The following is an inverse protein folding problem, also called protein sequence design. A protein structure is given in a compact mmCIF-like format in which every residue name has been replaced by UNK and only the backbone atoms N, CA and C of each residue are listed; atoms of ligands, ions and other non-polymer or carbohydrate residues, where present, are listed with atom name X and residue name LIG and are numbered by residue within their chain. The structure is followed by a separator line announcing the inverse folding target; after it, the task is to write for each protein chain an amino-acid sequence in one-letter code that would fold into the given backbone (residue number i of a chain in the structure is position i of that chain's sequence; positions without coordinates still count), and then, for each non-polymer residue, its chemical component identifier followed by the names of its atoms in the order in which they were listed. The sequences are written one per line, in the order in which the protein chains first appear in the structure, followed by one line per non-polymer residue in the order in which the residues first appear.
data_IF_789558490944
#
_entry.id   IF_789558490944
#
_cell.length_a   1.000
_cell.length_b   1.000
_cell.length_c   1.000
_cell.angle_alpha   90.00
_cell.angle_beta   90.00
_cell.angle_gamma   90.00
#
_symmetry.space_group_name_H-M   'P 1'
#
loop_
_entity.id
_entity.type
_entity.pdbx_description
1 polymer ?
#
# COMPACT_ATOMS: atom_id res chain seq x y z
N UNK A 1 -8.98 22.74 2.58
CA UNK A 1 -9.21 21.38 1.79
C UNK A 1 -8.31 20.12 2.53
N UNK A 2 -9.31 19.34 3.47
CA UNK A 2 -8.91 17.70 4.36
C UNK A 2 -7.85 16.97 3.31
N UNK A 3 -7.16 16.40 3.80
CA UNK A 3 -5.67 15.52 3.63
C UNK A 3 -6.70 14.14 3.54
N UNK A 4 -7.06 13.75 2.39
CA UNK A 4 -6.92 12.37 2.40
C UNK A 4 -6.18 11.94 1.36
N UNK A 5 -5.86 10.85 1.73
CA UNK A 5 -4.78 9.75 1.04
C UNK A 5 -5.53 8.71 0.73
N UNK A 6 -5.41 7.95 -0.51
CA UNK A 6 -5.85 6.74 -1.27
C UNK A 6 -4.84 5.32 -0.32
N UNK A 7 -5.46 4.35 -0.20
CA UNK A 7 -5.05 3.12 -0.03
C UNK A 7 -5.57 1.78 -0.19
N UNK A 8 -5.53 1.28 -0.69
CA UNK A 8 -5.84 -0.29 -1.07
C UNK A 8 -6.14 -0.95 0.18
N UNK A 9 -5.11 -1.00 1.10
CA UNK A 9 -4.86 -1.43 2.38
C UNK A 9 -3.68 -0.35 2.86
N UNK A 10 -4.32 -0.33 4.18
CA UNK A 10 -3.26 0.05 5.04
C UNK A 10 -2.02 -0.18 5.33
N UNK A 11 -1.48 0.66 5.74
CA UNK A 11 0.42 -0.10 5.82
C UNK A 11 0.60 -1.16 6.26
N UNK A 12 -0.15 -1.55 7.38
CA UNK A 12 0.37 -2.47 7.71
C UNK A 12 -0.39 -3.80 7.43
N UNK A 13 -1.47 -3.54 6.42
CA UNK A 13 -1.67 -4.93 5.48
C UNK A 13 -0.98 -4.98 4.45
N UNK A 14 0.37 -4.12 3.90
CA UNK A 14 1.02 -4.44 3.02
C UNK A 14 2.42 -5.12 3.39
N UNK A 15 2.49 -4.04 4.64
CA UNK A 15 3.87 -4.95 5.15
C UNK A 15 3.95 -6.39 5.45
N UNK A 16 2.49 -7.02 5.73
CA UNK A 16 1.52 -8.34 5.84
C UNK A 16 1.87 -9.07 4.90
N UNK A 17 1.39 -8.80 3.62
CA UNK A 17 1.68 -8.70 2.06
C UNK A 17 3.34 -9.43 1.93
N UNK A 18 3.96 -8.69 2.07
CA UNK A 18 5.74 -9.26 2.15
C UNK A 18 5.87 -10.17 2.97
N UNK A 19 5.57 -10.12 4.58
CA UNK A 19 5.47 -11.37 5.11
C UNK A 19 4.95 -12.56 4.82
N UNK A 20 3.92 -12.64 4.10
CA UNK A 20 3.15 -13.66 3.84
C UNK A 20 3.72 -14.67 2.82
N UNK A 21 4.78 -13.83 2.23
CA UNK A 21 5.34 -14.47 0.75
C UNK A 21 7.43 -14.63 1.11
N UNK A 22 7.71 -13.87 2.29
CA UNK A 22 8.80 -13.53 2.47
C UNK A 22 9.82 -14.92 2.55
N UNK A 23 9.18 -15.48 3.17
CA UNK A 23 10.69 -17.28 2.92
C UNK A 23 10.64 -17.80 2.28
N UNK A 24 8.89 -18.03 1.65
CA UNK A 24 8.37 -18.99 0.37
C UNK A 24 8.88 -18.66 -0.84
N UNK A 25 8.75 -17.30 -1.37
CA UNK A 25 8.82 -16.32 -2.55
C UNK A 25 10.18 -15.28 -2.38
N UNK A 26 9.59 -14.62 -1.70
CA UNK A 26 10.85 -13.00 -2.14
C UNK A 26 12.56 -13.76 -1.36
N UNK A 27 12.52 -14.42 -0.31
CA UNK A 27 14.00 -14.29 -0.04
C UNK A 27 14.67 -15.25 -1.29
N UNK A 28 14.17 -17.00 -1.28
CA UNK A 28 14.47 -17.47 -2.40
C UNK A 28 14.94 -16.69 -3.91
N UNK A 29 14.02 -15.56 -4.80
CA UNK A 29 14.39 -14.52 -5.64
C UNK A 29 15.82 -13.86 -5.19
N UNK A 30 15.76 -13.56 -3.98
CA UNK A 30 16.93 -12.74 -3.53
C UNK A 30 18.50 -13.38 -3.87
N UNK A 31 18.41 -14.77 -3.17
CA UNK A 31 19.18 -15.95 -2.79
C UNK A 31 19.53 -16.13 -4.47
N UNK A 32 18.42 -16.56 -5.35
CA UNK A 32 18.85 -16.33 -7.08
C UNK A 32 19.66 -15.85 -7.79
N UNK A 33 19.36 -14.43 -7.22
CA UNK A 33 20.27 -13.54 -8.27
C UNK A 33 21.65 -13.12 -7.50
N UNK A 34 21.26 -13.02 -6.11
CA UNK A 34 22.52 -12.98 -5.27
C UNK A 34 22.89 -14.12 -4.00
N UNK A 35 23.72 -15.19 -4.60
CA UNK A 35 23.88 -16.34 -3.57
C UNK A 35 24.39 -16.28 -2.53
N UNK A 36 25.46 -15.10 -2.42
CA UNK A 36 26.39 -15.10 -1.17
C UNK A 36 25.68 -14.17 -0.11
N UNK A 37 24.51 -13.38 -0.03
CA UNK A 37 23.90 -13.30 1.07
C UNK A 37 23.93 -13.69 2.10
N UNK A 38 24.27 -12.83 3.20
CA UNK A 38 24.15 -12.94 4.73
C UNK A 38 22.88 -13.23 5.20
N UNK A 39 22.66 -13.72 6.21
CA UNK A 39 21.55 -13.50 7.25
C UNK A 39 20.89 -12.27 7.25
N UNK A 40 22.63 -11.15 8.06
CA UNK A 40 22.08 -9.75 8.18
C UNK A 40 21.41 -9.19 7.01
N UNK A 41 22.52 -9.31 6.10
CA UNK A 41 21.84 -8.54 4.45
C UNK A 41 20.99 -8.87 4.07
N UNK A 42 20.05 -10.18 4.16
CA UNK A 42 18.81 -10.86 3.88
C UNK A 42 17.93 -9.98 4.47
N UNK A 43 18.01 -10.05 6.21
CA UNK A 43 17.11 -9.31 6.97
C UNK A 43 17.27 -7.85 6.39
N UNK A 44 18.57 -6.99 6.23
CA UNK A 44 18.27 -5.34 5.83
C UNK A 44 17.57 -5.49 4.00
N UNK A 45 17.50 -6.18 3.53
CA UNK A 45 17.18 -6.19 2.28
C UNK A 45 15.00 -6.58 2.70
N UNK A 46 14.72 -7.15 3.69
CA UNK A 46 13.24 -7.08 3.63
C UNK A 46 13.40 -5.70 4.53
N UNK A 47 13.82 -4.97 5.12
CA UNK A 47 12.98 -3.82 5.29
C UNK A 47 12.97 -2.84 4.30
N UNK A 48 14.08 -2.97 2.89
CA UNK A 48 13.95 -2.58 1.92
C UNK A 48 12.20 -3.06 1.20
N UNK A 49 12.12 -4.41 1.30
CA UNK A 49 10.82 -4.79 0.68
C UNK A 49 9.66 -3.79 1.32
N UNK A 50 9.88 -3.92 3.01
CA UNK A 50 8.99 -3.21 3.42
C UNK A 50 8.66 -1.61 2.73
N UNK A 51 9.67 -1.17 2.46
CA UNK A 51 9.79 0.12 2.03
C UNK A 51 8.76 0.38 0.57
N UNK A 52 9.38 -0.52 0.03
CA UNK A 52 8.62 -0.88 -1.63
C UNK A 52 7.23 -1.06 -1.62
N UNK A 53 6.66 -1.77 -0.61
CA UNK A 53 5.92 -2.13 -0.13
C UNK A 53 4.31 -1.12 -0.08
N UNK A 54 5.01 -0.15 0.21
CA UNK A 54 4.40 1.46 0.57
C UNK A 54 4.85 2.45 0.01
N UNK A 55 5.59 2.50 -0.99
CA UNK A 55 6.62 3.67 -1.54
C UNK A 55 5.43 4.53 -2.46
N UNK A 56 4.23 3.69 -3.29
CA UNK A 56 3.44 4.45 -3.95
C UNK A 56 2.55 5.27 -3.09
N UNK A 57 2.44 5.12 -2.17
CA UNK A 57 1.44 5.84 -0.66
C UNK A 57 2.59 7.20 -0.19
N UNK A 58 3.70 6.97 -0.74
CA UNK A 58 4.61 8.00 0.07
C UNK A 58 3.80 9.68 0.09
N UNK A 59 3.50 9.69 -1.05
CA UNK A 59 2.72 11.55 -1.53
C UNK A 59 1.89 11.37 -0.19
N UNK A 60 0.99 11.00 0.64
CA UNK A 60 -0.06 10.83 1.51
C UNK A 60 0.56 10.89 2.92
N UNK A 61 1.47 10.54 2.98
CA UNK A 61 2.10 11.27 4.46
C UNK A 61 2.81 12.76 4.58
N UNK A 62 2.74 13.44 5.60
CA UNK A 62 3.72 14.62 5.71
C UNK A 62 4.66 14.69 4.95
N UNK A 63 4.41 16.07 4.86
CA UNK A 63 6.01 16.58 3.64
C UNK A 63 5.94 15.56 2.29
N UNK A 64 5.09 14.60 2.03
CA UNK A 64 5.06 13.45 0.97
C UNK A 64 4.25 14.74 -0.44
N UNK A 65 4.47 14.13 -2.07
CA UNK A 65 3.97 14.65 -2.50
C UNK A 65 2.97 14.13 -3.34
N UNK A 66 1.80 14.62 -3.18
CA UNK A 66 0.34 13.65 -3.45
C UNK A 66 0.41 13.35 -5.08
N UNK A 67 1.11 14.40 -5.82
CA UNK A 67 1.84 14.44 -7.04
C UNK A 67 2.67 13.03 -7.63
N UNK A 68 3.48 12.48 -6.60
CA UNK A 68 4.33 11.38 -6.56
C UNK A 68 2.96 10.21 -6.53
N UNK A 69 2.63 10.12 -5.90
CA UNK A 69 1.07 8.85 -5.69
C UNK A 69 0.11 8.75 -6.30
N UNK A 70 0.16 10.51 -7.40
CA UNK A 70 -0.84 9.92 -8.33
C UNK A 70 -0.55 9.42 -8.93
N UNK A 71 0.88 10.11 -9.48
CA UNK A 71 1.59 9.33 -11.15
C UNK A 71 1.42 7.90 -10.85
N UNK A 72 2.13 7.45 -9.81
CA UNK A 72 2.39 5.77 -9.56
C UNK A 72 1.43 4.86 -9.57
N UNK A 73 -0.11 5.64 -8.94
CA UNK A 73 -1.54 5.03 -8.60
C UNK A 73 -2.32 4.71 -9.80
N UNK A 74 -1.88 5.69 -10.95
CA UNK A 74 -2.72 5.87 -12.21
C UNK A 74 -2.39 5.74 -13.49
N UNK A 75 -1.36 6.43 -13.55
CA UNK A 75 -0.67 6.38 -15.00
C UNK A 75 0.83 5.34 -14.74
N UNK A 76 0.86 5.07 -15.62
CA UNK A 76 1.87 4.01 -16.03
C UNK A 76 2.27 3.04 -14.95
N UNK A 77 1.69 2.67 -14.16
CA UNK A 77 1.39 2.11 -12.50
C UNK A 77 2.26 0.67 -12.78
N UNK A 78 2.04 -0.19 -13.69
CA UNK A 78 2.91 -1.57 -13.97
C UNK A 78 4.72 -1.24 -14.48
N UNK A 79 4.23 -0.12 -15.56
CA UNK A 79 5.48 0.27 -16.32
C UNK A 79 6.86 0.59 -15.01
N UNK A 80 5.59 1.65 -13.84
CA UNK A 80 6.90 1.85 -13.02
C UNK A 80 7.58 0.57 -12.00
N UNK A 81 6.63 -0.16 -12.15
CA UNK A 81 6.83 -2.05 -11.13
C UNK A 81 8.17 -2.58 -11.74
N UNK A 82 7.64 -2.51 -12.76
CA UNK A 82 8.55 -2.97 -13.89
C UNK A 82 10.37 -2.38 -13.94
N UNK A 83 9.87 -0.67 -14.48
CA UNK A 83 11.91 0.05 -14.08
C UNK A 83 12.13 -0.43 -13.44
N UNK A 84 11.65 -0.25 -12.14
CA UNK A 84 11.64 -0.86 -11.13
C UNK A 84 13.08 -2.04 -10.37
N UNK A 85 12.41 -2.80 -11.02
CA UNK A 85 12.87 -4.19 -11.30
C UNK A 85 13.88 -4.35 -11.99
N UNK A 86 13.81 -3.78 -13.25
CA UNK A 86 15.23 -3.78 -14.22
C UNK A 86 16.67 -2.83 -13.78
N UNK A 87 15.61 -1.57 -13.03
CA UNK A 87 17.02 -0.51 -12.82
C UNK A 87 17.60 -1.26 -11.42
N UNK A 88 17.23 -2.06 -10.61
CA UNK A 88 17.39 -2.48 -9.56
C UNK A 88 19.35 -2.96 -10.07
N UNK A 89 20.52 -2.65 -9.25
CA UNK A 89 21.31 -3.00 -9.35
C UNK A 89 22.06 -3.70 -8.20
N UNK A 90 21.38 -3.87 -6.95
CA UNK A 90 21.86 -4.54 -5.51
C UNK A 90 20.34 -4.87 -4.77
N UNK A 91 20.77 -6.33 -3.99
CA UNK A 91 19.98 -7.03 -3.55
C UNK A 91 19.02 -6.14 -2.43
N UNK A 92 19.17 -4.92 -2.20
CA UNK A 92 18.34 -3.87 -1.26
C UNK A 92 17.71 -3.08 -2.27
N UNK A 93 18.01 -2.91 -3.56
CA UNK A 93 17.10 -2.29 -4.91
C UNK A 93 16.15 -3.49 -5.50
N UNK A 94 16.92 -4.83 -5.55
CA UNK A 94 15.67 -5.63 -5.80
C UNK A 94 14.96 -6.15 -4.66
N UNK A 95 15.21 -6.26 -3.35
CA UNK A 95 14.13 -5.99 -2.51
C UNK A 95 12.89 -5.23 -2.50
N UNK A 96 13.01 -3.43 -2.26
CA UNK A 96 12.18 -2.63 -2.52
C UNK A 96 11.84 -2.61 -4.24
N UNK A 97 12.20 -3.04 -5.10
CA UNK A 97 11.46 -3.27 -6.43
C UNK A 97 10.61 -4.58 -6.32
N UNK A 98 10.69 -5.62 -5.52
CA UNK A 98 10.11 -6.79 -5.33
C UNK A 98 9.21 -6.15 -4.21
N UNK A 99 9.37 -5.54 -3.59
CA UNK A 99 8.06 -4.68 -2.39
C UNK A 99 7.46 -3.85 -3.26
N UNK A 100 7.45 -3.09 -4.47
CA UNK A 100 6.57 -1.91 -4.93
C UNK A 100 5.98 -2.82 -6.24
N UNK A 101 6.04 -4.29 -6.49
CA UNK A 101 5.36 -5.54 -6.99
C UNK A 101 4.15 -5.70 -5.71
N UNK A 102 4.56 -5.95 -4.81
CA UNK A 102 3.45 -6.47 -3.03
C UNK A 102 2.82 -5.31 -3.35
N UNK A 103 2.81 -4.24 -3.19
CA UNK A 103 2.08 -3.18 -3.50
C UNK A 103 0.83 -3.15 -4.26
N UNK A 104 1.73 -3.33 -5.95
CA UNK A 104 1.05 -3.37 -7.00
C UNK A 104 -0.44 -4.10 -7.46
N UNK A 105 0.24 -5.05 -6.68
CA UNK A 105 -1.12 -6.68 -6.58
C UNK A 105 -1.81 -6.62 -5.05
N UNK A 106 -1.47 -5.78 -4.40
CA UNK A 106 -1.99 -5.45 -3.28
C UNK A 106 -3.27 -4.38 -3.70
N UNK A 107 -3.13 -3.43 -4.31
CA UNK A 107 -3.95 -2.46 -4.55
C UNK A 107 -4.87 -2.80 -6.11
N UNK A 108 -4.78 -3.70 -6.79
CA UNK A 108 -5.38 -3.87 -7.62
C UNK A 108 -6.37 -5.15 -7.53
N UNK A 109 -6.66 -5.65 -6.10
CA UNK A 109 -7.25 -6.33 -5.51
C UNK A 109 -7.90 -6.01 -4.13
N UNK A 110 -7.63 -5.59 -3.26
CA UNK A 110 -7.61 -4.59 -2.16
C UNK A 110 -8.56 -3.53 -2.56
N UNK A 111 -8.39 -2.74 -2.98
CA UNK A 111 -9.47 -1.42 -3.33
C UNK A 111 -10.80 -1.62 -3.48
N UNK A 112 -10.90 -2.59 -4.41
CA UNK A 112 -12.06 -3.43 -5.34
C UNK A 112 -12.85 -3.73 -4.21
N UNK A 113 -11.79 -4.31 -3.33
CA UNK A 113 -12.94 -5.18 -2.12
C UNK A 113 -13.59 -4.05 -0.90
N UNK A 114 -12.24 -2.87 -0.35
CA UNK A 114 -12.62 -1.49 0.38
C UNK A 114 -13.41 -0.54 -0.56
N UNK A 115 -14.09 -0.63 -1.60
CA UNK A 115 -15.03 -0.08 -2.37
C UNK A 115 -16.40 -0.54 -2.27
N UNK A 116 -16.06 -2.33 -2.21
CA UNK A 116 -17.68 -2.86 -2.11
C UNK A 116 -17.86 -2.12 -0.47
N UNK A 117 -16.81 -2.97 0.79
CA UNK A 117 -16.95 -2.54 1.97
C UNK A 117 -17.44 -0.72 1.93
N UNK A 118 -17.27 0.24 1.91
CA UNK A 118 -17.49 1.32 1.79
C UNK A 118 -18.96 1.40 1.57
N UNK A 119 -19.29 0.43 0.38
CA UNK A 119 -20.81 0.60 -0.08
C UNK A 119 -21.92 0.00 1.13
N UNK A 120 -21.78 -1.17 1.26
CA UNK A 120 -22.21 -1.78 2.69
C UNK A 120 -22.50 -0.64 3.82
N UNK A 121 -20.77 -0.07 4.50
CA UNK A 121 -21.27 0.33 5.67
C UNK A 121 -21.61 1.89 5.47
N UNK A 122 -21.90 2.17 4.04
CA UNK A 122 -22.75 3.57 3.72
C UNK A 122 -24.01 4.04 2.98
N UNK A 123 -24.83 3.41 3.65
CA UNK A 123 -26.21 3.15 3.09
C UNK A 123 -26.18 4.41 1.57
N UNK A 124 -26.03 5.84 2.28
CA UNK A 124 -26.38 6.92 1.29
C UNK A 124 -25.15 6.64 0.40
N UNK A 125 -23.82 6.43 0.65
CA UNK A 125 -22.80 6.34 -0.17
C UNK A 125 -23.59 5.94 -1.71
N UNK A 126 -24.17 4.08 -1.04
CA UNK A 126 -24.26 3.37 -1.87
C UNK A 126 -25.62 3.91 -2.41
N UNK A 127 -26.40 4.55 -2.08
CA UNK A 127 -27.39 5.18 -2.99
C UNK A 127 -27.27 5.71 -4.13
N UNK A 128 -26.55 6.27 -3.76
CA UNK A 128 -25.88 7.55 -4.62
C UNK A 128 -25.02 6.73 -6.19
N UNK A 129 -24.25 5.97 -5.93
CA UNK A 129 -23.21 5.37 -6.33
C UNK A 129 -22.83 3.97 -6.86
N UNK A 130 -23.84 3.22 -6.28
CA UNK A 130 -23.98 1.75 -5.96
C UNK A 130 -23.19 0.86 -5.47
N UNK A 131 -22.60 0.10 -5.82
CA UNK A 131 -22.51 -1.40 -5.09
C UNK A 131 -20.66 -0.91 -4.42
N UNK A 132 -20.61 -0.05 -5.02
CA UNK A 132 -18.80 0.03 -5.24
C UNK A 132 -18.85 1.61 -5.20
N UNK A 133 -18.43 2.02 -3.99
CA UNK A 133 -17.86 3.49 -3.98
C UNK A 133 -16.52 3.91 -3.47
N UNK A 134 -16.17 4.41 -4.93
CA UNK A 134 -14.86 4.46 -5.16
C UNK A 134 -14.04 5.40 -4.27
N UNK A 135 -12.67 5.29 -3.79
CA UNK A 135 -12.01 6.43 -3.39
C UNK A 135 -12.36 8.42 -3.46
N UNK A 136 -12.42 8.54 -4.74
CA UNK A 136 -12.83 9.65 -5.18
C UNK A 136 -13.93 10.35 -5.12
N UNK A 137 -15.02 9.46 -4.81
CA UNK A 137 -16.33 9.59 -4.48
C UNK A 137 -16.52 10.34 -2.70
N UNK A 138 -15.80 9.33 -2.18
CA UNK A 138 -15.70 9.88 -0.18
C UNK A 138 -14.83 8.80 -0.09
N UNK A 139 -13.29 10.34 0.08
CA UNK A 139 -12.15 9.73 0.65
C UNK A 139 -11.89 9.65 2.20
N UNK A 140 -13.04 10.29 2.50
CA UNK A 140 -13.02 10.26 4.39
C UNK A 140 -13.95 8.73 4.42
N UNK A 141 -15.16 8.51 4.15
CA UNK A 141 -15.18 6.93 4.05
C UNK A 141 -14.70 6.02 3.98
N UNK A 142 -13.86 5.94 2.40
CA UNK A 142 -12.49 5.05 2.25
C UNK A 142 -11.52 4.87 3.31
N UNK A 143 -11.07 5.88 3.74
CA UNK A 143 -10.23 5.89 5.16
C UNK A 143 -10.65 5.10 6.34
N UNK A 144 -11.57 5.88 6.80
CA UNK A 144 -12.61 5.21 8.24
C UNK A 144 -12.36 3.80 7.40
N UNK A 145 -13.20 3.21 6.74
CA UNK A 145 -13.26 1.46 6.29
C UNK A 145 -11.64 0.69 6.31
N UNK A 146 -11.01 1.74 5.86
CA UNK A 146 -9.48 0.77 6.06
C UNK A 146 -8.97 0.71 7.19
N UNK A 147 -8.71 1.83 8.03
CA UNK A 147 -8.21 2.19 9.55
C UNK A 147 -9.30 0.77 10.30
N UNK A 148 -10.24 0.72 10.00
CA UNK A 148 -11.39 -0.56 10.99
C UNK A 148 -11.16 -1.83 10.26
N UNK A 149 -10.86 -2.03 9.29
CA UNK A 149 -10.02 -3.57 8.92
C UNK A 149 -8.73 -3.55 9.83
N UNK A 150 -7.52 -2.75 9.85
CA UNK A 150 -6.61 -2.45 10.33
C UNK A 150 -6.40 -2.90 12.10
N UNK A 151 -7.52 -2.17 12.74
CA UNK A 151 -7.87 -2.49 13.78
C UNK A 151 -8.30 -3.27 14.53
N UNK A 152 -9.42 -4.24 13.75
CA UNK A 152 -9.02 -5.43 13.73
C UNK A 152 -8.66 -6.29 13.83
N UNK A 153 -7.88 -6.26 12.59
CA UNK A 153 -6.60 -7.31 12.36
C UNK A 153 -5.50 -6.91 13.42
N UNK A 154 -5.68 -5.75 14.12
CA UNK A 154 -4.46 -6.16 14.99
C UNK A 154 -5.41 -6.59 16.55
N UNK A 155 -6.37 -6.38 16.42
CA UNK A 155 -7.01 -6.90 18.16
C UNK A 155 -6.70 -7.95 17.82
N UNK A 156 -6.95 -8.81 16.90
CA UNK A 156 -6.65 -10.54 16.51
C UNK A 156 -5.24 -10.78 16.57
N UNK A 157 -4.61 -10.15 16.86
CA UNK A 157 -2.78 -10.29 17.08
C UNK A 157 -2.35 -11.33 15.33
N UNK A 158 -3.12 -10.31 14.18
CA UNK A 158 -2.66 -10.95 13.30
C UNK A 158 -1.32 -10.46 12.01
N UNK A 159 -1.09 -9.04 12.43
CA UNK A 159 -0.21 -8.59 11.96
C UNK A 159 1.32 -8.83 13.19
N UNK A 160 2.17 -8.92 12.42
CA UNK A 160 3.94 -9.06 12.66
C UNK A 160 3.90 -8.04 13.90
N UNK A 161 4.56 -8.23 15.36
CA UNK A 161 4.80 -7.55 16.62
C UNK A 161 5.59 -6.39 16.22
N UNK A 162 5.25 -5.33 17.03
CA UNK A 162 6.09 -4.22 16.66
C UNK A 162 7.33 -3.85 16.69
N UNK A 163 8.03 -4.92 17.99
CA UNK A 163 9.32 -5.62 18.02
C UNK A 163 9.96 -6.21 16.76
N UNK A 164 9.01 -6.85 15.84
CA UNK A 164 9.95 -7.43 15.03
C UNK A 164 9.89 -6.38 13.58
N UNK A 165 8.72 -5.64 13.22
CA UNK A 165 8.96 -4.66 12.51
C UNK A 165 10.09 -3.70 13.00
N UNK A 166 10.33 -3.42 14.04
CA UNK A 166 11.28 -2.75 14.51
C UNK A 166 13.10 -3.09 14.33
N UNK A 167 12.79 -4.26 14.52
CA UNK A 167 13.94 -4.88 14.49
C UNK A 167 14.52 -5.34 12.96
N UNK A 168 13.25 -5.89 12.04
CA UNK A 168 13.56 -5.48 10.76
C UNK A 168 13.84 -4.24 9.73
N UNK A 169 13.36 -2.97 10.47
CA UNK A 169 13.46 -1.66 9.94
C UNK A 169 12.74 -1.36 9.00
N UNK A 170 12.67 -0.29 8.40
CA UNK A 170 11.88 0.47 6.92
C UNK A 170 13.02 1.42 6.51
N UNK A 171 13.11 1.34 5.06
CA UNK A 171 14.22 1.48 4.23
C UNK A 171 13.68 1.65 2.78
N UNK A 172 13.63 3.14 2.14
CA UNK A 172 13.63 3.29 0.87
C UNK A 172 14.76 3.48 0.08
N UNK A 173 14.87 2.86 -1.24
CA UNK A 173 16.13 2.46 -2.13
C UNK A 173 15.84 4.06 -3.28
N UNK A 174 16.42 5.33 -2.61
CA UNK A 174 16.21 6.57 -3.46
C UNK A 174 16.95 6.43 -4.55
N UNK A 175 18.03 5.81 -5.08
CA UNK A 175 18.96 5.96 -5.67
C UNK A 175 18.12 5.05 -7.24
N UNK A 176 17.59 4.12 -6.51
CA UNK A 176 17.11 3.22 -7.92
C UNK A 176 15.44 4.26 -7.82
N UNK A 177 14.47 4.63 -7.17
CA UNK A 177 13.61 5.67 -7.71
C UNK A 177 13.86 6.87 -8.06
N UNK A 178 15.25 7.82 -8.04
CA UNK A 178 15.58 8.18 -9.18
C UNK A 178 16.15 8.33 -10.48
N UNK A 179 16.49 6.78 -10.61
CA UNK A 179 16.66 6.60 -12.01
C UNK A 179 15.97 6.05 -12.52
N UNK A 180 14.05 5.45 -12.04
CA UNK A 180 13.66 4.66 -12.79
C UNK A 180 12.23 5.98 -12.89
N UNK A 181 12.01 6.66 -12.09
CA UNK A 181 11.05 7.45 -11.89
C UNK A 181 11.10 8.61 -13.32
N UNK A 182 11.93 8.81 -13.64
CA UNK A 182 12.23 9.78 -15.06
C UNK A 182 12.36 9.30 -15.93
N UNK A 183 12.51 8.09 -16.19
CA UNK A 183 12.37 6.66 -17.19
C UNK A 183 10.72 6.91 -17.84
N UNK A 184 9.95 6.36 -16.81
CA UNK A 184 8.66 6.37 -16.98
C UNK A 184 7.97 7.59 -17.03
N UNK A 185 8.27 8.51 -16.56
CA UNK A 185 7.01 9.84 -16.33
C UNK A 185 7.45 10.61 -17.61
N UNK A 186 9.59 10.59 -17.52
CA UNK A 186 9.73 11.90 -18.53
C UNK A 186 9.91 12.89 -17.15
N UNK A 187 10.05 13.28 -16.12
CA UNK A 187 9.95 14.52 -15.15
C UNK A 187 10.63 13.87 -13.71
N UNK A 188 12.09 14.52 -13.79
CA UNK A 188 13.02 14.62 -12.47
C UNK A 188 12.14 14.23 -11.24
N UNK A 189 12.49 12.67 -10.13
CA UNK A 189 11.74 12.73 -8.89
C UNK A 189 11.72 13.90 -8.06
N UNK A 190 13.05 14.93 -7.92
CA UNK A 190 13.23 15.73 -7.17
C UNK A 190 11.87 17.15 -7.46
N UNK A 191 11.73 17.08 -8.90
CA UNK A 191 10.75 18.05 -9.37
C UNK A 191 8.80 17.62 -8.64
N UNK A 192 8.70 16.22 -8.41
CA UNK A 192 7.88 15.89 -7.76
C UNK A 192 8.12 16.00 -6.30
N UNK A 193 9.07 15.24 -5.79
CA UNK A 193 9.42 15.08 -4.64
C UNK A 193 10.52 15.85 -3.93
N UNK A 194 9.84 17.30 -3.75
CA UNK A 194 10.69 18.16 -3.46
C UNK A 194 11.68 18.11 -1.88
N UNK A 195 10.91 17.26 -1.00
CA UNK A 195 11.29 17.32 0.65
C UNK A 195 11.54 15.35 0.63
N UNK A 196 12.71 14.97 -0.08
CA UNK A 196 12.82 13.44 -0.32
C UNK A 196 13.01 12.67 0.89
N UNK A 197 13.85 13.30 1.48
CA UNK A 197 14.35 13.14 3.19
C UNK A 197 13.27 13.59 4.39
N UNK A 198 12.57 14.38 3.86
CA UNK A 198 11.64 15.23 4.99
C UNK A 198 10.16 13.70 4.95
N UNK A 199 10.11 13.57 3.55
CA UNK A 199 8.97 12.80 3.41
C UNK A 199 9.10 11.02 3.93
N UNK A 200 11.19 11.05 3.65
CA UNK A 200 10.61 9.57 3.59
C UNK A 200 10.60 9.10 5.50
N UNK A 201 11.44 10.35 6.06
CA UNK A 201 11.48 10.39 7.56
C UNK A 201 10.28 10.68 8.50
N UNK A 202 9.54 11.28 8.02
CA UNK A 202 8.03 11.38 8.68
C UNK A 202 7.12 10.40 8.19
N UNK A 203 7.32 9.29 7.11
CA UNK A 203 6.86 8.68 6.60
C UNK A 203 6.77 7.34 7.75
N UNK A 204 8.20 6.98 7.80
CA UNK A 204 8.87 5.86 8.75
C UNK A 204 8.18 6.40 9.76
N UNK A 205 8.40 7.32 10.53
CA UNK A 205 7.39 7.56 11.91
C UNK A 205 6.13 7.41 12.11
N UNK A 206 5.80 7.75 11.22
CA UNK A 206 3.85 7.51 11.20
C UNK A 206 3.60 5.98 10.87
N UNK A 207 4.50 5.39 9.86
CA UNK A 207 4.11 4.01 10.21
C UNK A 207 4.93 3.34 11.57
N UNK A 208 5.89 3.50 11.59
CA UNK A 208 6.54 2.25 12.35
C UNK A 208 5.82 2.54 14.20
N UNK A 209 5.31 3.67 14.32
CA UNK A 209 5.33 4.53 15.37
C UNK A 209 3.59 4.72 15.50
N UNK A 210 3.16 5.84 15.05
CA UNK A 210 1.83 6.46 15.21
C UNK A 210 1.15 5.63 14.74
N UNK A 211 0.98 5.04 13.74
CA UNK A 211 -0.63 3.88 13.51
C UNK A 211 -0.11 3.03 14.52
N UNK A 212 0.55 2.21 14.77
CA UNK A 212 0.45 0.92 15.60
C UNK A 212 0.28 1.20 16.66
N UNK A 213 0.49 2.63 17.61
CA UNK A 213 -0.04 3.05 19.14
C UNK A 213 -1.27 3.58 18.92
N UNK A 214 -1.82 4.10 17.57
CA UNK A 214 -2.98 4.74 17.67
C UNK A 214 -4.06 3.90 17.43
N UNK A 215 -3.61 2.29 17.04
CA UNK A 215 -4.32 1.41 17.02
C UNK A 215 -4.71 0.27 18.22
N UNK A 216 -3.56 0.37 19.51
CA UNK A 216 -3.36 0.16 20.59
C UNK A 216 -4.62 0.54 21.38
N UNK A 217 -4.79 1.84 21.34
CA UNK A 217 -5.31 2.83 22.14
C UNK A 217 -6.94 2.50 21.66
N UNK A 218 -6.87 2.41 20.30
CA UNK A 218 -8.57 1.70 19.74
C UNK A 218 -8.92 0.78 20.65
N UNK A 219 -7.96 -0.45 20.58
CA UNK A 219 -8.58 -2.17 20.98
C UNK A 219 -8.79 -1.63 22.57
N UNK A 220 -8.18 -1.00 23.16
CA UNK A 220 -8.70 -0.73 24.87
C UNK A 220 -10.26 -0.09 24.84
N UNK A 221 -10.89 0.33 23.97
CA UNK A 221 -12.03 1.06 24.24
C UNK A 221 -13.22 0.15 23.45
N UNK A 222 -12.91 -0.93 22.28
CA UNK A 222 -13.51 -1.95 21.90
C UNK A 222 -13.82 -2.99 21.77
N UNK A 223 -12.94 -4.06 22.83
CA UNK A 223 -12.51 -5.64 22.98
C UNK A 223 -14.06 -6.32 22.82
N UNK A 224 -15.12 -6.34 23.17
CA UNK A 224 -16.00 -6.89 23.11
C UNK A 224 -16.71 -7.30 21.88
N UNK A 225 -16.83 -6.77 21.08
CA UNK A 225 -17.61 -6.76 20.00
C UNK A 225 -16.98 -7.14 18.61
N UNK A 226 -15.35 -7.24 18.52
CA UNK A 226 -14.69 -7.02 17.40
C UNK A 226 -13.78 -9.08 17.30
N UNK A 227 -14.33 -9.72 17.71
CA UNK A 227 -14.18 -10.93 18.07
C UNK A 227 -15.31 -12.21 16.89
N UNK A 228 -16.31 -11.52 16.59
CA UNK A 228 -17.31 -12.52 15.76
C UNK A 228 -16.33 -12.43 14.51
N UNK A 229 -16.55 -13.31 13.73
CA UNK A 229 -16.23 -13.46 12.77
C UNK A 229 -16.64 -14.67 10.94
N UNK A 230 -16.65 -14.66 10.11
CA UNK A 230 -17.69 -15.85 9.64
C UNK A 230 -16.68 -16.91 9.66
N UNK A 231 -16.99 -18.34 9.86
CA UNK A 231 -15.93 -19.13 9.93
C UNK A 231 -15.81 -20.08 8.58
N UNK A 232 -15.43 -19.39 7.56
CA UNK A 232 -15.28 -20.24 6.28
C UNK A 232 -13.92 -20.37 6.08
N UNK A 233 -13.85 -20.93 4.43
CA UNK A 233 -12.64 -21.37 3.96
C UNK A 233 -11.70 -20.27 3.81
N UNK A 234 -12.01 -19.07 3.09
CA UNK A 234 -11.22 -17.79 3.13
C UNK A 234 -10.41 -17.76 4.35
N UNK A 235 -11.13 -17.95 5.36
CA UNK A 235 -10.40 -17.60 6.96
C UNK A 235 -9.27 -18.48 6.75
N UNK A 236 -9.75 -19.52 7.18
CA UNK A 236 -8.83 -20.88 6.95
C UNK A 236 -7.39 -20.74 6.38
N UNK A 237 -7.65 -20.37 4.57
CA UNK A 237 -6.45 -20.17 4.26
C UNK A 237 -5.87 -19.28 4.82
N UNK A 238 -6.10 -18.06 4.90
CA UNK A 238 -5.35 -16.90 5.77
C UNK A 238 -4.93 -17.02 6.83
N UNK A 239 -5.63 -17.78 8.01
CA UNK A 239 -5.16 -18.12 9.19
C UNK A 239 -3.91 -19.61 8.42
N UNK A 240 -3.97 -20.60 7.92
CA UNK A 240 -3.07 -21.23 7.78
C UNK A 240 -1.32 -20.51 6.96
N UNK A 241 -2.01 -19.25 6.14
CA UNK A 241 -1.01 -18.33 5.55
C UNK A 241 0.06 -17.89 6.82
N UNK A 242 -0.88 -17.35 7.21
CA UNK A 242 -0.29 -16.49 9.15
C UNK A 242 0.58 -17.93 9.48
N UNK A 243 0.12 -18.57 9.53
CA UNK A 243 0.97 -19.71 10.54
C UNK A 243 2.13 -20.11 9.48
N UNK A 244 2.49 -19.98 8.93
CA UNK A 244 3.78 -20.11 8.01
C UNK A 244 4.88 -18.93 7.60
N UNK A 245 4.43 -18.27 7.96
CA UNK A 245 5.41 -16.41 7.87
C UNK A 245 5.93 -17.09 9.06
N UNK A 246 7.45 -16.64 9.00
CA UNK A 246 8.41 -16.79 9.66
C UNK A 246 8.26 -16.13 10.79
N UNK A 247 8.02 -14.95 10.78
CA UNK A 247 7.59 -14.17 11.94
C UNK A 247 7.28 -15.16 13.23
N UNK A 248 5.99 -16.09 12.75
CA UNK A 248 5.33 -16.67 13.76
C UNK A 248 5.90 -17.83 14.37
N UNK A 249 6.99 -18.55 13.14
CA UNK A 249 8.19 -18.96 13.87
C UNK A 249 9.46 -19.07 14.46
N UNK A 250 9.37 -17.41 14.58
CA UNK A 250 10.51 -17.09 15.20
C UNK A 250 10.51 -16.02 16.65
N UNK A 251 9.54 -15.68 16.77
CA UNK A 251 9.08 -14.49 17.60
C UNK A 251 7.64 -14.69 18.77
N UNK A 252 6.89 -15.66 18.16
CA UNK A 252 5.44 -16.16 18.92
C UNK A 252 4.50 -14.80 18.91
N UNK A 253 3.65 -15.11 19.54
CA UNK A 253 2.10 -14.40 19.64
C UNK A 253 2.66 -12.92 20.85
N UNK A 254 3.76 -12.89 21.11
CA UNK A 254 3.73 -12.57 22.58
C UNK A 254 3.76 -10.56 21.89
N UNK A 255 2.51 -10.53 22.01
CA UNK A 255 2.08 -9.17 22.56
C UNK A 255 2.38 -8.51 23.58
N UNK A 256 3.37 -7.34 23.57
CA UNK A 256 3.84 -6.40 25.04
C UNK A 256 2.78 -5.12 25.12
N UNK A 257 2.79 -4.99 26.90
CA UNK A 257 2.06 -4.38 27.33
C UNK A 257 2.19 -2.93 26.47
N UNK A 258 1.65 -1.48 26.26
CA UNK A 258 1.50 -0.61 26.16
C UNK A 258 2.76 0.03 27.11
N UNK A 259 3.36 1.09 26.97
CA UNK A 259 4.44 1.52 28.06
C UNK A 259 3.73 2.68 28.00
N UNK A 260 4.62 3.62 28.93
CA UNK A 260 3.91 5.08 29.52
C UNK A 260 3.47 5.83 28.56
N UNK A 261 4.48 6.06 27.83
CA UNK A 261 3.95 7.30 26.34
C UNK A 261 2.75 6.73 25.91
N UNK A 262 2.21 5.71 25.61
CA UNK A 262 1.05 4.86 25.14
C UNK A 262 -0.16 5.52 26.19
N UNK A 263 0.61 5.13 27.08
CA UNK A 263 -0.57 5.83 27.85
C UNK A 263 -0.68 7.69 28.13
N UNK A 264 0.24 8.20 28.07
CA UNK A 264 0.06 9.57 27.77
C UNK A 264 -0.66 9.62 26.34
N UNK A 265 -0.33 9.39 25.40
CA UNK A 265 -1.05 9.34 24.26
C UNK A 265 -2.43 8.97 23.93
N UNK A 266 -2.93 7.84 24.79
CA UNK A 266 -4.28 7.62 24.98
C UNK A 266 -5.15 8.61 25.55
N UNK A 267 -4.53 9.35 26.63
CA UNK A 267 -5.35 10.22 27.19
C UNK A 267 -5.53 11.20 26.46
N UNK A 268 -4.20 11.82 25.81
CA UNK A 268 -4.35 12.79 24.87
C UNK A 268 -5.35 12.82 23.52
N UNK A 269 -4.95 11.41 22.87
CA UNK A 269 -6.46 10.98 22.09
C UNK A 269 -7.76 11.12 22.68
N UNK A 270 -7.85 10.70 23.83
CA UNK A 270 -9.15 10.27 24.84
C UNK A 270 -10.32 12.09 24.71
N UNK A 271 -9.32 12.60 25.35
CA UNK A 271 -9.39 14.09 25.34
C UNK A 271 -10.08 14.78 24.15
N UNK A 272 -9.14 14.40 22.81
CA UNK A 272 -9.06 15.44 21.57
C UNK A 272 -10.17 15.83 21.34
N UNK A 273 -10.25 16.98 20.70
CA UNK A 273 -12.35 17.67 20.39
C UNK A 273 -12.44 16.86 18.73
N UNK A 274 -13.49 16.66 18.61
CA UNK A 274 -13.84 15.82 17.54
C UNK A 274 -14.73 16.81 16.63
N UNK A 275 -13.34 18.17 16.14
CA UNK A 275 -13.85 19.22 15.83
C UNK A 275 -12.60 19.42 14.24
N UNK A 276 -13.21 19.85 13.09
CA UNK A 276 -11.44 19.77 12.30
C UNK A 276 -10.83 18.62 12.20
N UNK A 277 -9.48 18.88 11.77
CA UNK A 277 -8.35 17.45 11.43
C UNK A 277 -9.27 16.66 12.26
N UNK A 278 -9.27 16.52 13.46
CA UNK A 278 -9.68 15.27 14.19
C UNK A 278 -11.06 14.53 14.05
N UNK A 279 -11.92 15.06 13.28
CA UNK A 279 -13.31 14.19 12.91
C UNK A 279 -13.17 12.86 12.49
N UNK A 280 -11.81 12.69 11.67
CA UNK A 280 -11.68 11.49 11.16
C UNK A 280 -11.41 10.14 12.33
N UNK A 281 -11.28 10.95 13.38
CA UNK A 281 -10.65 9.59 14.20
C UNK A 281 -11.60 8.10 14.49
N UNK A 282 -12.97 9.13 14.33
CA UNK A 282 -13.82 7.61 14.35
C UNK A 282 -14.15 6.96 13.37
N UNK A 283 -13.50 5.76 13.62
CA UNK A 283 -13.82 4.38 12.34
C UNK A 283 -14.83 3.73 12.53
N UNK A 284 -15.29 2.80 11.11
CA UNK A 284 -16.60 1.85 11.88
C UNK A 284 -15.66 0.61 11.84
N UNK A 285 -16.50 -0.07 12.70
CA UNK A 285 -15.55 -1.77 12.97
C UNK A 285 -16.48 -2.34 12.25
N UNK A 286 -15.86 -2.99 11.32
CA UNK A 286 -15.46 -3.60 10.51
C UNK A 286 -16.89 -4.99 11.15
N UNK A 287 -17.88 -5.03 9.98
CA UNK A 287 -18.92 -6.07 10.14
C UNK A 287 -18.27 -7.96 9.67
N UNK A 288 -18.98 -8.83 9.71
CA UNK A 288 -18.31 -10.02 9.57
C UNK A 288 -18.70 -10.30 8.09
N UNK A 289 -19.05 -9.23 7.19
CA UNK A 289 -19.48 -9.53 5.86
C UNK A 289 -18.39 -8.63 5.17
N UNK A 290 -17.97 -7.22 6.12
CA UNK A 290 -17.12 -6.63 5.46
C UNK A 290 -15.21 -7.06 6.07
N UNK A 291 -15.29 -7.78 7.05
CA UNK A 291 -14.46 -8.21 7.40
C UNK A 291 -14.19 -9.38 6.28
N UNK A 292 -15.05 -10.41 5.86
CA UNK A 292 -14.87 -11.55 5.14
C UNK A 292 -14.22 -11.45 3.32
N UNK A 293 -14.92 -9.84 2.92
CA UNK A 293 -14.55 -9.47 1.81
C UNK A 293 -12.89 -9.22 1.74
N UNK A 294 -12.80 -8.45 3.09
CA UNK A 294 -11.21 -8.13 3.45
C UNK A 294 -10.17 -9.52 3.69
N UNK A 295 -10.70 -10.51 3.99
CA UNK A 295 -9.60 -11.65 4.21
C UNK A 295 -9.97 -12.44 2.87
N UNK A 296 -10.86 -12.44 2.16
CA UNK A 296 -10.84 -12.92 0.57
C UNK A 296 -9.64 -12.20 -0.19
N UNK A 297 -10.01 -10.61 -0.28
CA UNK A 297 -9.09 -10.11 -0.97
C UNK A 297 -7.59 -10.05 -0.60
N UNK A 298 -6.74 -10.13 0.72
CA UNK A 298 -5.87 -10.66 1.31
C UNK A 298 -5.52 -11.89 0.25
N UNK A 299 -6.48 -13.09 0.46
CA UNK A 299 -6.02 -14.00 -0.04
C UNK A 299 -5.88 -14.41 -1.63
N UNK A 300 -6.51 -13.03 -2.41
CA UNK A 300 -6.21 -13.32 -3.92
C UNK A 300 -5.05 -11.95 -3.77
N UNK A 301 -4.69 -11.14 -3.45
CA UNK A 301 -3.28 -10.37 -3.37
C UNK A 301 -2.57 -11.89 -2.94
N UNK A 302 -1.95 -12.42 -2.15
CA UNK A 302 -0.88 -13.32 -1.64
C UNK A 302 -0.92 -13.93 -3.37
N UNK A 303 -2.27 -14.62 -3.70
CA UNK A 303 -2.02 -15.65 -5.16
C UNK A 303 -1.77 -14.92 -6.06
N UNK A 304 -2.37 -13.95 -6.14
CA UNK A 304 -1.53 -12.69 -7.36
C UNK A 304 -0.06 -12.14 -7.73
N UNK A 305 -0.14 -12.04 -6.25
CA UNK A 305 1.57 -11.64 -5.78
C UNK A 305 2.66 -12.48 -5.95
N UNK A 306 2.23 -14.10 -5.91
CA UNK A 306 2.82 -15.32 -5.65
C UNK A 306 3.17 -15.64 -7.81
N UNK A 307 2.15 -15.47 -8.22
CA UNK A 307 2.12 -15.82 -9.89
C UNK A 307 2.92 -14.61 -10.03
N UNK A 308 2.93 -13.16 -10.12
CA UNK A 308 4.07 -12.39 -10.48
C UNK A 308 5.44 -12.39 -9.82
N UNK A 309 5.44 -12.93 -8.52
CA UNK A 309 6.69 -13.79 -8.10
C UNK A 309 7.51 -14.66 -8.86
N UNK A 310 7.03 -15.82 -9.28
CA UNK A 310 7.07 -16.69 -10.22
C UNK A 310 7.29 -15.93 -11.40
N UNK A 311 6.92 -15.61 -12.05
CA UNK A 311 6.86 -14.57 -13.36
C UNK A 311 8.20 -13.74 -13.87
N UNK A 312 8.49 -13.16 -12.50
CA UNK A 312 9.65 -12.65 -12.08
C UNK A 312 11.16 -13.92 -12.32
N UNK A 313 10.69 -14.77 -11.32
CA UNK A 313 11.40 -15.86 -11.02
C UNK A 313 12.38 -16.54 -12.83
N UNK A 314 10.91 -16.24 -13.85
CA UNK A 314 11.13 -17.00 -14.85
C UNK A 314 11.22 -15.87 -15.90
N UNK A 315 11.49 -14.63 -15.81
CA UNK A 315 11.58 -13.75 -17.01
C UNK A 315 10.90 -13.43 -17.70
N UNK A 316 9.20 -13.69 -17.28
CA UNK A 316 8.25 -13.49 -18.17
C UNK A 316 7.39 -12.52 -17.29
N UNK A 317 7.61 -11.48 -16.59
CA UNK A 317 6.35 -10.55 -15.87
C UNK A 317 5.94 -9.44 -16.47
N UNK A 318 4.91 -9.60 -17.06
CA UNK A 318 4.01 -8.64 -17.44
C UNK A 318 3.16 -7.78 -16.56
N UNK A 319 3.48 -6.82 -16.58
CA UNK A 319 2.25 -5.75 -15.65
C UNK A 319 1.38 -4.88 -16.71
N UNK A 320 0.36 -4.94 -16.82
CA UNK A 320 -0.75 -4.08 -16.97
C UNK A 320 -0.56 -2.87 -16.60
N UNK A 321 -0.94 -1.67 -17.01
CA UNK A 321 -1.33 -0.41 -16.57
C UNK A 321 -2.66 -0.26 -15.60
N UNK A 322 -2.65 -0.10 -14.57
CA UNK A 322 -4.35 -0.48 -13.78
C UNK A 322 -4.59 1.15 -13.05
N UNK A 323 -5.29 1.48 -12.66
CA UNK A 323 -5.54 2.18 -11.73
C UNK A 323 -5.83 1.52 -10.48
N UNK A 324 -4.97 2.00 -9.65
CA UNK A 324 -5.25 1.16 -8.41
C UNK A 324 -6.33 1.14 -7.77
N UNK A 325 -7.46 2.77 -7.73
CA UNK A 325 -8.55 2.49 -7.02
C UNK A 325 -9.79 1.81 -7.13
N UNK A 326 -9.38 1.35 -8.85
CA UNK A 326 -10.23 0.48 -9.17
C UNK A 326 -10.14 -0.76 -9.69
N UNK A 327 -8.86 -1.43 -9.69
CA UNK A 327 -8.14 -2.73 -10.26
C UNK A 327 -8.26 -3.09 -11.60
N UNK A 328 -8.80 -1.80 -12.10
CA UNK A 328 -9.06 -2.01 -13.59
C UNK A 328 -7.78 -1.59 -14.55
N UNK A 329 -7.82 -1.84 -16.14
CA UNK A 329 -7.07 -1.37 -16.96
C UNK A 329 -6.98 0.30 -16.84
N UNK A 330 -6.12 0.82 -17.07
CA UNK A 330 -6.27 2.49 -17.17
C UNK A 330 -6.65 2.72 -18.59
N UNK A 331 -7.86 3.67 -18.61
CA UNK A 331 -8.78 4.31 -19.57
C UNK A 331 -9.32 5.62 -19.30
N UNK A 332 -9.17 6.51 -20.43
CA UNK A 332 -9.56 7.29 -20.22
C UNK A 332 -10.99 7.63 -20.15
N UNK A 333 -11.60 8.97 -19.02
CA UNK A 333 -12.91 8.91 -18.77
C UNK A 333 -13.47 7.55 -17.55
N UNK A 334 -12.66 6.70 -17.52
CA UNK A 334 -12.93 5.31 -16.35
C UNK A 334 -12.95 6.16 -15.14
N UNK A 335 -11.35 6.74 -14.74
CA UNK A 335 -11.91 7.59 -13.48
C UNK A 335 -11.20 8.88 -13.57
N UNK A 336 -12.01 9.89 -12.44
CA UNK A 336 -11.49 11.33 -12.96
C UNK A 336 -9.56 11.61 -11.90
N UNK A 337 -9.65 10.71 -11.15
CA UNK A 337 -8.30 10.92 -10.71
C UNK A 337 -6.78 10.43 -11.50
N UNK A 338 -7.24 9.50 -12.18
CA UNK A 338 -6.80 9.25 -13.40
C UNK A 338 -6.66 9.97 -14.86
N UNK A 339 -7.86 10.75 -15.45
CA UNK A 339 -7.65 11.44 -16.08
C UNK A 339 -6.86 13.09 -15.74
N UNK A 340 -7.29 13.63 -14.89
CA UNK A 340 -6.26 14.61 -13.99
C UNK A 340 -5.06 14.30 -13.81
N UNK A 341 -4.55 13.39 -13.48
CA UNK A 341 -3.28 12.94 -13.41
C UNK A 341 -2.23 12.84 -14.71
N UNK A 342 -3.28 12.37 -15.71
CA UNK A 342 -2.63 12.32 -17.06
C UNK A 342 -2.43 13.32 -17.70
N UNK A 343 -3.38 14.74 -17.33
CA UNK A 343 -3.91 15.98 -17.90
C UNK A 343 -2.59 16.89 -17.00
N UNK A 344 -1.81 16.40 -15.92
CA UNK A 344 -1.12 17.02 -15.31
C UNK A 344 -0.08 16.89 -15.76
N UNK A 345 0.18 15.68 -15.78
CA UNK A 345 1.87 14.64 -16.57
C UNK A 345 1.59 15.45 -17.85
N UNK A 346 0.54 15.37 -18.78
CA UNK A 346 1.44 16.09 -20.22
C UNK A 346 1.32 17.32 -19.91
N UNK A 347 0.56 18.70 -19.50
CA UNK A 347 0.92 20.05 -19.32
C UNK A 347 2.50 20.09 -19.05
N UNK A 348 2.75 19.51 -17.58
CA UNK A 348 4.22 18.99 -17.69
C UNK A 348 5.37 18.75 -18.34
N UNK A 349 5.37 18.18 -19.15
CA UNK A 349 5.72 17.38 -20.69
C UNK A 349 5.65 18.43 -20.99
N UNK A 350 5.02 19.12 -21.83
CA UNK A 350 4.66 19.97 -22.41
C UNK A 350 5.61 21.31 -22.25
N UNK A 351 5.87 21.92 -20.75
CA UNK A 351 6.22 22.84 -20.39
C UNK A 351 7.79 22.63 -20.97
N UNK A 352 7.86 21.14 -20.66
CA UNK A 352 9.21 20.93 -20.63
C UNK A 352 9.71 20.62 -22.19
N UNK A 353 8.85 21.16 -23.04
CA UNK A 353 9.02 20.92 -24.55
C UNK A 353 9.31 19.43 -24.84
N UNK A 354 9.07 18.58 -24.13
CA UNK A 354 8.96 16.66 -24.70
C UNK A 354 10.38 16.52 -24.06
N UNK A 355 11.52 17.27 -23.41
CA UNK A 355 12.73 16.72 -23.54
C UNK A 355 13.41 15.40 -23.15
N UNK A 356 12.30 15.11 -21.91
CA UNK A 356 12.59 13.47 -21.31
C UNK A 356 11.72 12.59 -21.61
N UNK A 357 11.06 13.28 -23.16
CA UNK A 357 9.87 11.90 -23.28
C UNK A 357 10.05 11.11 -23.79
N UNK A 358 9.99 9.86 -23.26
CA UNK A 358 10.86 8.73 -24.06
C UNK A 358 9.61 8.42 -24.95
N UNK A 359 9.65 7.34 -26.16
CA UNK A 359 9.15 7.01 -27.03
C UNK A 359 7.68 6.59 -26.59
N UNK A 360 8.12 5.40 -25.74
CA UNK A 360 7.13 4.43 -24.77
C UNK A 360 6.19 5.32 -23.76
N UNK A 361 6.66 6.28 -23.39
CA UNK A 361 5.57 7.20 -22.54
C UNK A 361 4.42 8.19 -23.48
N UNK A 362 5.73 8.49 -24.90
CA UNK A 362 4.45 9.42 -25.69
C UNK A 362 3.23 8.20 -26.48
N UNK A 363 3.84 6.95 -26.55
CA UNK A 363 3.06 6.34 -26.77
C UNK A 363 1.80 5.67 -26.12
N UNK A 364 1.91 5.49 -25.00
CA UNK A 364 0.53 4.98 -23.88
C UNK A 364 0.11 6.39 -23.43
N UNK A 365 0.45 8.10 -23.60
CA UNK A 365 -0.08 9.01 -23.77
C UNK A 365 -1.25 8.93 -24.78
N UNK A 366 -0.64 8.69 -26.11
CA UNK A 366 -1.46 9.13 -27.13
C UNK A 366 -2.78 7.99 -27.38
N UNK A 367 -2.44 6.65 -26.29
CA UNK A 367 -3.14 5.67 -26.87
C UNK A 367 -4.19 5.89 -25.64
N UNK A 368 -3.99 6.53 -24.25
CA UNK A 368 -4.81 6.48 -23.58
C UNK A 368 -6.08 7.85 -23.59
N UNK A 369 -5.57 8.62 -24.33
CA UNK A 369 -6.02 9.99 -25.02
C UNK A 369 -6.83 9.30 -26.60
N UNK A 370 -6.69 8.30 -26.93
CA UNK A 370 -7.34 7.17 -28.84
C UNK A 370 -8.63 7.06 -28.23
N UNK A 371 -9.61 6.62 -26.98
CA UNK A 371 -10.68 6.78 -26.84
C UNK A 371 -11.66 7.29 -25.42
N UNK A 372 -12.12 8.31 -25.63
CA UNK A 372 -12.67 8.73 -24.27
C UNK A 372 -14.27 7.98 -24.15
N UNK A 373 -14.84 7.02 -24.71
CA UNK A 373 -15.67 6.61 -24.43
C UNK A 373 -15.24 5.57 -23.20
N UNK A 374 -16.01 5.67 -22.13
CA UNK A 374 -15.69 4.98 -20.92
C UNK A 374 -17.14 4.94 -19.90
#
# INVERSE_FOLDING_TARGET
MSSGSSFGYSVLTHEQIVDLLWGDEIQPLLLQRYPLLSEDQLREAHAYAYGGAVIQDLGYYPFGSREFSSLVHYVRSGDFVRELLLESQDANEYAFALGALSHYASDIAGHPAVNQAVAIEYPKLRARFGKSVRYAQDKTAHLKTEFGFDTVQVAKNRYASEQYHDFIGFKVSKSLLERAFPVVYGVELKDVLTHEDLAVGSYRFAVSRLIPRMTQVALQTHKKDLMRETPNFAKRKFLYRLSRSDYEKQWGKDYVKPGLGTRILSTLLRYMPKIGPFKGLGFNNPTPQTEDLYIKSINTTVDQYRAFLEQVRTDTLVLPNCDFDTGKPTKAAEYSLTDETYAKLLAQLSERKFNLTSPELRANILDFYSDLSA
#
